data_IF_094513966001
#
_entry.id   IF_094513966001
#
_cell.length_a   1.000
_cell.length_b   1.000
_cell.length_c   1.000
_cell.angle_alpha   90.00
_cell.angle_beta   90.00
_cell.angle_gamma   90.00
#
_symmetry.space_group_name_H-M   'P 1'
#
loop_
_entity.id
_entity.type
_entity.pdbx_description
1 polymer ?
#
# COMPACT_ATOMS: atom_id res chain seq x y z
N UNK A 1 109.66 -26.33 30.46
CA UNK A 1 108.63 -25.40 29.83
C UNK A 1 107.37 -24.54 30.78
N UNK A 2 107.62 -23.57 30.75
CA UNK A 2 106.83 -23.37 32.57
C UNK A 2 105.38 -23.14 31.74
N UNK A 3 104.41 -23.46 32.40
CA UNK A 3 102.64 -23.97 32.93
C UNK A 3 102.84 -22.30 32.73
N UNK A 4 101.14 -22.13 32.13
CA UNK A 4 100.66 -20.59 32.36
C UNK A 4 99.54 -20.80 33.45
N UNK A 5 99.15 -19.85 34.12
CA UNK A 5 98.19 -19.77 35.11
C UNK A 5 97.01 -19.76 34.07
N UNK A 6 96.32 -20.78 34.15
CA UNK A 6 94.56 -20.42 33.43
C UNK A 6 94.10 -19.36 34.60
N UNK A 7 93.70 -18.22 33.96
CA UNK A 7 92.62 -17.48 34.46
C UNK A 7 91.31 -17.41 34.44
N UNK A 8 90.61 -17.42 35.11
CA UNK A 8 88.85 -18.29 34.89
C UNK A 8 88.58 -17.07 34.79
N UNK A 9 88.04 -16.67 32.94
CA UNK A 9 87.17 -15.48 32.73
C UNK A 9 85.62 -16.10 33.13
N UNK A 10 85.19 -15.14 34.09
CA UNK A 10 83.59 -15.23 34.37
C UNK A 10 82.83 -14.38 33.37
N UNK A 11 82.18 -14.80 32.34
CA UNK A 11 81.45 -14.13 31.16
C UNK A 11 80.08 -13.59 31.98
N UNK A 12 79.25 -12.41 32.13
CA UNK A 12 78.56 -11.99 31.65
C UNK A 12 77.61 -11.26 31.16
N UNK A 13 75.99 -11.85 30.74
CA UNK A 13 75.14 -11.77 29.69
C UNK A 13 74.01 -10.53 30.23
N UNK A 14 73.92 -9.42 29.37
CA UNK A 14 72.23 -8.90 29.71
C UNK A 14 71.72 -9.06 28.41
N UNK A 15 70.57 -8.80 28.64
CA UNK A 15 69.27 -9.11 27.71
C UNK A 15 68.63 -7.60 27.21
N UNK A 16 69.23 -7.13 26.01
CA UNK A 16 69.04 -5.78 25.48
C UNK A 16 67.16 -5.59 25.31
N UNK A 17 66.91 -4.21 25.59
CA UNK A 17 65.35 -3.90 25.18
C UNK A 17 64.71 -4.39 24.21
N UNK A 18 65.58 -4.94 23.19
CA UNK A 18 64.85 -6.08 22.27
C UNK A 18 65.02 -7.35 22.15
N UNK A 19 65.72 -7.98 22.81
CA UNK A 19 65.16 -9.61 23.70
C UNK A 19 66.85 -10.13 23.20
N UNK A 20 67.88 -9.44 22.48
CA UNK A 20 69.01 -10.06 22.19
C UNK A 20 70.37 -9.95 22.77
N UNK A 21 70.74 -11.06 23.80
CA UNK A 21 72.19 -11.50 24.46
C UNK A 21 73.11 -10.98 24.08
N UNK A 22 73.92 -9.89 24.68
CA UNK A 22 75.06 -8.87 24.40
C UNK A 22 76.17 -9.31 25.33
N UNK A 23 77.20 -9.95 25.20
CA UNK A 23 78.39 -10.56 25.99
C UNK A 23 78.95 -8.97 25.99
N UNK A 24 78.98 -8.43 27.24
CA UNK A 24 79.56 -7.03 28.27
C UNK A 24 80.80 -7.95 29.11
N UNK A 25 81.97 -7.03 28.02
CA UNK A 25 82.91 -7.39 28.77
C UNK A 25 83.48 -5.99 29.84
N UNK A 26 82.59 -6.05 31.59
CA UNK A 26 82.92 -5.20 32.24
C UNK A 26 84.40 -4.85 32.45
N UNK A 27 84.66 -3.97 31.71
CA UNK A 27 86.30 -3.45 32.38
C UNK A 27 86.37 -2.74 33.22
N UNK A 28 86.68 -3.29 34.55
CA UNK A 28 87.55 -3.22 35.83
C UNK A 28 88.57 -2.58 35.74
N UNK A 29 88.90 -1.07 36.05
CA UNK A 29 90.06 -0.80 36.24
C UNK A 29 90.80 -1.19 36.98
N UNK A 30 92.16 -2.22 36.25
CA UNK A 30 93.04 -2.49 36.87
C UNK A 30 93.85 -1.83 37.79
N UNK A 31 93.51 -0.77 39.00
CA UNK A 31 94.58 -0.43 39.95
C UNK A 31 96.02 -1.44 40.29
N UNK A 32 97.01 -1.03 39.17
CA UNK A 32 98.58 -1.40 40.12
C UNK A 32 98.91 -1.25 41.51
N UNK A 33 98.44 -2.46 42.49
CA UNK A 33 98.72 -2.29 43.84
C UNK A 33 100.27 -2.61 43.78
N UNK A 34 101.09 -1.63 43.70
CA UNK A 34 102.51 -1.99 44.22
C UNK A 34 102.85 -2.79 45.52
N UNK A 35 102.95 -3.82 45.47
CA UNK A 35 103.08 -4.74 46.91
C UNK A 35 104.32 -4.25 47.91
N UNK A 36 104.18 -3.24 48.83
CA UNK A 36 104.48 -2.92 50.04
C UNK A 36 104.49 -4.13 50.94
N UNK A 37 104.88 -5.01 51.22
CA UNK A 37 105.61 -5.59 52.62
C UNK A 37 104.96 -4.74 53.05
N UNK A 38 104.13 -3.53 54.04
CA UNK A 38 104.15 -3.95 55.39
C UNK A 38 103.74 -4.65 56.17
N UNK A 39 104.47 -5.40 56.89
CA UNK A 39 104.22 -5.90 58.37
C UNK A 39 102.72 -5.04 58.75
N UNK A 40 101.96 -5.48 58.79
CA UNK A 40 100.56 -4.68 59.40
C UNK A 40 100.83 -5.41 60.78
N UNK A 41 101.47 -4.50 61.95
CA UNK A 41 101.06 -5.09 63.08
C UNK A 41 99.43 -4.63 62.98
N UNK A 42 98.63 -4.78 64.05
CA UNK A 42 97.35 -4.19 64.17
C UNK A 42 97.65 -2.87 64.51
N UNK A 43 97.29 -2.14 63.66
CA UNK A 43 97.17 -0.88 63.37
C UNK A 43 96.35 -0.07 64.22
N UNK A 44 96.28 0.17 65.77
CA UNK A 44 95.52 1.11 66.14
C UNK A 44 95.63 2.41 65.89
N UNK A 45 94.70 2.70 64.88
CA UNK A 45 94.90 3.97 64.22
C UNK A 45 93.82 4.58 65.25
N UNK A 46 95.04 5.63 65.72
CA UNK A 46 94.62 6.31 66.88
C UNK A 46 93.73 7.32 66.23
N UNK A 47 92.73 7.51 65.88
CA UNK A 47 91.44 8.42 65.48
C UNK A 47 91.81 9.86 66.45
N UNK A 48 92.21 11.10 66.43
CA UNK A 48 91.75 12.35 67.40
C UNK A 48 89.95 12.20 68.01
N UNK A 49 89.82 12.62 68.91
CA UNK A 49 88.16 12.60 69.35
C UNK A 49 87.36 13.70 67.94
N UNK A 50 87.91 14.67 68.00
CA UNK A 50 87.59 15.41 66.53
C UNK A 50 87.25 14.48 65.88
N UNK A 51 88.49 14.04 64.88
CA UNK A 51 88.08 13.11 63.64
C UNK A 51 86.92 11.68 63.64
N UNK A 52 86.73 11.51 64.84
CA UNK A 52 86.10 10.55 64.99
C UNK A 52 84.44 11.28 65.47
N UNK A 53 84.26 12.18 65.94
CA UNK A 53 83.14 13.21 65.50
C UNK A 53 82.73 13.28 64.15
N UNK A 54 84.16 13.80 63.37
CA UNK A 54 83.18 14.24 61.97
C UNK A 54 83.10 12.55 61.65
N UNK A 55 83.36 11.50 62.10
CA UNK A 55 83.33 10.15 61.61
C UNK A 55 81.86 9.80 61.68
N UNK A 56 81.55 10.17 62.74
CA UNK A 56 80.03 9.62 63.48
C UNK A 56 79.43 10.77 63.06
N UNK A 57 79.81 12.19 62.35
CA UNK A 57 78.09 12.71 61.90
C UNK A 57 78.19 12.41 60.42
N UNK A 58 79.35 12.26 59.37
CA UNK A 58 79.06 12.23 58.27
C UNK A 58 78.69 10.63 57.86
N UNK A 59 78.40 9.44 59.02
CA UNK A 59 77.90 8.27 59.09
C UNK A 59 76.19 8.58 59.32
N UNK A 60 76.03 9.42 60.26
CA UNK A 60 74.61 9.67 60.47
C UNK A 60 73.57 10.34 59.39
N UNK A 61 74.61 11.95 58.60
CA UNK A 61 74.41 12.33 57.60
C UNK A 61 74.00 10.68 56.28
N UNK A 62 74.92 10.33 55.75
CA UNK A 62 74.69 9.05 55.47
C UNK A 62 73.71 8.09 55.27
N UNK A 63 73.35 7.69 57.17
CA UNK A 63 72.33 6.89 57.01
C UNK A 63 70.63 7.75 57.26
N UNK A 64 70.94 8.93 57.30
CA UNK A 64 69.57 9.97 56.82
C UNK A 64 69.28 9.62 55.63
N UNK A 65 70.06 10.09 54.30
CA UNK A 65 70.36 10.43 53.30
C UNK A 65 69.96 8.73 52.19
N UNK A 66 70.37 8.19 53.22
CA UNK A 66 70.48 6.74 52.29
C UNK A 66 68.98 5.95 53.11
N UNK A 67 68.33 6.65 54.33
CA UNK A 67 66.39 6.59 54.14
C UNK A 67 65.73 6.99 53.31
N UNK A 68 65.85 8.96 53.23
CA UNK A 68 65.80 9.45 52.60
C UNK A 68 65.00 9.05 50.94
N UNK A 69 66.56 8.06 50.70
CA UNK A 69 66.21 7.37 48.98
C UNK A 69 65.80 6.48 48.97
N UNK A 70 65.34 5.68 50.75
CA UNK A 70 64.64 4.32 50.30
C UNK A 70 62.93 4.63 50.20
N UNK A 71 63.04 5.88 50.75
CA UNK A 71 61.86 6.34 50.90
C UNK A 71 60.99 6.91 49.53
N UNK A 72 61.65 7.51 48.55
CA UNK A 72 61.68 7.89 47.78
C UNK A 72 61.64 6.46 46.83
N UNK A 73 62.15 5.77 47.05
CA UNK A 73 62.37 5.12 45.95
C UNK A 73 60.74 3.80 45.92
N UNK A 74 60.60 3.96 47.05
CA UNK A 74 59.46 3.07 47.84
C UNK A 74 58.32 4.20 47.17
N UNK A 75 58.07 5.55 47.21
CA UNK A 75 57.20 5.79 46.76
C UNK A 75 57.27 6.38 45.70
N UNK A 76 58.23 5.98 44.48
CA UNK A 76 58.13 5.75 43.24
C UNK A 76 58.15 4.55 42.64
N UNK A 77 58.56 3.48 43.43
CA UNK A 77 57.37 2.28 43.37
C UNK A 77 55.87 2.17 43.41
N UNK A 78 55.33 2.82 44.31
CA UNK A 78 54.03 2.58 44.86
C UNK A 78 53.50 3.38 43.41
N UNK A 79 54.01 4.79 43.38
CA UNK A 79 53.28 5.84 41.91
C UNK A 79 53.28 4.80 40.65
N UNK A 80 54.57 4.46 40.25
CA UNK A 80 54.75 3.49 39.32
C UNK A 80 53.54 2.23 38.86
N UNK A 81 53.16 1.70 40.04
CA UNK A 81 52.29 0.32 39.95
C UNK A 81 50.85 0.78 39.89
N UNK A 82 50.43 2.23 40.55
CA UNK A 82 49.44 3.14 40.61
C UNK A 82 49.14 3.40 39.16
N UNK A 83 50.06 3.74 38.39
CA UNK A 83 50.29 4.60 36.88
C UNK A 83 50.11 3.31 36.01
N UNK A 84 50.63 2.02 36.37
CA UNK A 84 50.96 0.76 35.52
C UNK A 84 48.82 -0.06 35.74
N UNK A 85 48.31 0.01 36.82
CA UNK A 85 47.08 -0.39 36.85
C UNK A 85 46.31 0.22 36.22
N UNK A 86 46.37 1.68 36.48
CA UNK A 86 45.38 3.15 35.30
C UNK A 86 45.57 2.59 34.12
N UNK A 87 47.15 2.40 33.52
CA UNK A 87 47.55 2.27 32.19
C UNK A 87 46.36 0.96 31.51
N UNK A 88 46.84 0.08 32.69
CA UNK A 88 45.62 -1.40 32.28
C UNK A 88 44.54 -0.97 31.97
N UNK A 89 43.52 -0.46 32.95
CA UNK A 89 42.49 -0.31 33.60
C UNK A 89 41.83 0.59 32.05
N UNK A 90 42.52 1.79 31.45
CA UNK A 90 42.03 2.67 30.49
C UNK A 90 42.22 1.51 28.88
N UNK A 91 43.45 0.72 29.26
CA UNK A 91 43.72 0.02 27.80
C UNK A 91 42.72 -1.41 27.46
N UNK A 92 42.35 -1.93 28.44
CA UNK A 92 41.64 -3.05 29.01
C UNK A 92 39.60 -3.05 28.94
N UNK A 93 40.02 -1.48 29.65
CA UNK A 93 38.49 -1.34 29.72
C UNK A 93 37.46 -0.14 29.02
N UNK A 94 38.11 1.07 29.67
CA UNK A 94 37.82 2.41 29.22
C UNK A 94 37.83 2.09 27.73
N UNK A 95 38.90 2.34 27.15
CA UNK A 95 39.06 2.48 25.45
C UNK A 95 37.93 0.87 25.04
N UNK A 96 37.58 -0.60 25.35
CA UNK A 96 36.97 -0.98 24.65
C UNK A 96 35.67 -0.73 24.91
N UNK A 97 34.98 -0.48 25.89
CA UNK A 97 33.79 -0.16 26.18
C UNK A 97 33.13 0.74 25.31
N UNK A 98 34.00 2.06 24.81
CA UNK A 98 33.47 3.58 24.39
C UNK A 98 33.68 2.86 22.49
N UNK A 99 35.17 2.12 22.83
CA UNK A 99 34.74 1.70 21.24
C UNK A 99 33.42 0.63 20.72
N UNK A 100 33.10 0.12 21.49
CA UNK A 100 31.84 -0.85 22.01
C UNK A 100 30.62 0.20 21.23
N UNK A 101 30.43 1.50 22.24
CA UNK A 101 29.43 2.10 22.29
C UNK A 101 29.77 3.04 20.60
N UNK A 102 30.64 3.41 20.19
CA UNK A 102 30.54 4.43 18.99
C UNK A 102 30.33 2.91 18.48
N UNK A 103 30.82 2.40 18.12
CA UNK A 103 29.80 0.75 17.17
C UNK A 103 28.50 0.80 17.38
N UNK A 104 27.98 0.69 18.36
CA UNK A 104 26.28 0.52 18.53
C UNK A 104 26.00 1.88 17.92
N UNK A 105 26.45 3.23 18.37
CA UNK A 105 25.81 4.60 18.09
C UNK A 105 25.99 4.48 16.18
N UNK A 106 27.04 4.00 15.36
CA UNK A 106 27.47 3.93 14.34
C UNK A 106 26.07 3.29 13.59
N UNK A 107 26.06 1.74 14.45
CA UNK A 107 25.35 1.09 13.41
C UNK A 107 23.40 1.49 13.49
N UNK A 108 23.50 2.39 14.59
CA UNK A 108 22.19 2.77 14.73
C UNK A 108 21.90 3.71 13.67
N UNK A 109 22.71 4.63 13.75
CA UNK A 109 22.95 6.25 12.59
C UNK A 109 22.61 5.52 11.62
N UNK A 110 23.56 4.48 10.92
CA UNK A 110 23.19 3.81 9.62
C UNK A 110 21.37 3.37 9.63
N UNK A 111 21.19 2.47 10.53
CA UNK A 111 19.87 2.52 10.59
C UNK A 111 18.70 3.45 10.07
N UNK A 112 19.22 4.33 10.99
CA UNK A 112 18.39 5.19 10.44
C UNK A 112 18.56 6.13 9.66
N UNK A 113 19.83 6.15 8.68
CA UNK A 113 19.56 6.95 7.70
C UNK A 113 19.01 5.99 6.40
N UNK A 114 18.81 4.98 6.63
CA UNK A 114 18.32 3.88 5.51
C UNK A 114 16.64 3.92 5.90
N UNK A 115 16.40 4.07 7.17
CA UNK A 115 14.81 4.48 7.51
C UNK A 115 14.49 5.46 6.79
N UNK A 116 15.46 6.38 6.92
CA UNK A 116 14.81 8.02 6.63
C UNK A 116 14.90 8.04 4.95
N UNK A 117 16.16 7.42 4.35
CA UNK A 117 15.79 6.66 2.66
C UNK A 117 14.77 6.32 2.33
N UNK A 118 14.41 4.93 3.05
CA UNK A 118 13.22 4.58 2.81
C UNK A 118 12.11 5.40 2.66
N UNK A 119 11.72 5.78 3.85
CA UNK A 119 10.68 7.04 3.61
C UNK A 119 10.59 7.79 2.69
N UNK A 120 11.83 8.37 2.68
CA UNK A 120 11.53 9.38 1.00
C UNK A 120 11.30 8.53 0.02
N UNK A 121 11.94 7.08 0.14
CA UNK A 121 11.53 6.63 -1.59
C UNK A 121 9.80 6.39 -1.42
N UNK A 122 9.17 6.16 0.03
CA UNK A 122 7.98 5.98 -0.22
C UNK A 122 7.28 7.01 -0.01
N UNK A 123 7.33 8.50 0.11
CA UNK A 123 6.55 9.56 0.43
C UNK A 123 7.01 10.22 -1.26
N UNK A 124 7.88 10.11 -2.55
CA UNK A 124 8.09 10.03 -3.33
C UNK A 124 6.90 9.34 -4.25
N UNK A 125 6.62 7.95 -4.13
CA UNK A 125 5.67 7.08 -4.84
C UNK A 125 4.40 7.33 -4.40
N UNK A 126 4.26 8.14 -3.18
CA UNK A 126 2.59 8.22 -2.49
C UNK A 126 2.72 9.86 -3.58
N UNK A 127 3.61 10.35 -3.67
CA UNK A 127 3.46 11.67 -4.42
C UNK A 127 3.02 11.79 -6.02
N UNK A 128 3.26 10.52 -6.40
CA UNK A 128 3.15 10.12 -7.96
C UNK A 128 1.88 9.27 -7.94
N UNK A 129 1.30 9.00 -7.19
CA UNK A 129 0.25 7.91 -6.84
C UNK A 129 -0.63 9.44 -6.67
N UNK A 130 -0.57 10.13 -6.02
CA UNK A 130 -1.43 10.67 -5.77
C UNK A 130 -1.79 11.92 -6.80
N UNK A 131 -0.82 12.41 -7.24
CA UNK A 131 -0.87 13.38 -8.89
C UNK A 131 -1.38 12.17 -9.60
N UNK A 132 -1.49 11.12 -9.94
CA UNK A 132 -1.95 10.23 -10.57
C UNK A 132 -3.40 10.26 -10.57
N UNK A 133 -3.76 10.09 -8.84
CA UNK A 133 -5.45 10.26 -8.56
C UNK A 133 -5.85 11.16 -9.14
N UNK A 134 -5.23 12.64 -8.91
CA UNK A 134 -5.81 13.93 -9.40
C UNK A 134 -6.08 13.84 -10.67
N UNK A 135 -5.13 13.79 -11.54
CA UNK A 135 -5.21 13.22 -12.95
C UNK A 135 -6.33 12.86 -13.48
N UNK A 136 -7.05 11.63 -12.30
CA UNK A 136 -8.17 10.70 -12.58
C UNK A 136 -9.62 11.66 -12.33
N UNK A 137 -9.33 12.44 -11.40
CA UNK A 137 -10.65 13.38 -10.46
C UNK A 137 -10.53 14.36 -11.72
N UNK A 138 -9.60 14.66 -12.07
CA UNK A 138 -9.55 15.92 -13.61
C UNK A 138 -10.29 15.19 -14.61
N UNK A 139 -9.93 13.57 -14.90
CA UNK A 139 -10.99 13.50 -16.10
C UNK A 139 -12.20 13.10 -15.68
N UNK A 140 -12.72 12.55 -14.84
CA UNK A 140 -14.04 12.47 -14.27
C UNK A 140 -15.01 13.61 -14.02
N UNK A 141 -14.60 14.93 -13.63
CA UNK A 141 -14.99 15.87 -13.83
C UNK A 141 -15.19 16.59 -15.11
N UNK A 142 -14.44 16.43 -16.05
CA UNK A 142 -14.89 17.08 -17.35
C UNK A 142 -15.50 15.99 -18.00
N UNK A 143 -15.56 14.77 -17.66
CA UNK A 143 -16.64 13.72 -18.17
C UNK A 143 -17.88 13.87 -17.88
N UNK A 144 -18.18 14.13 -16.31
CA UNK A 144 -19.52 15.15 -15.54
C UNK A 144 -20.02 15.72 -16.41
N UNK A 145 -19.22 16.93 -16.36
CA UNK A 145 -19.51 17.91 -17.21
C UNK A 145 -20.31 17.62 -18.58
N UNK A 146 -19.64 17.02 -19.16
CA UNK A 146 -19.94 16.53 -21.06
C UNK A 146 -21.43 15.95 -20.74
N UNK A 147 -21.44 15.09 -19.91
CA UNK A 147 -22.62 14.29 -19.64
C UNK A 147 -23.89 15.00 -18.89
N UNK A 148 -23.63 16.29 -18.27
CA UNK A 148 -24.29 17.11 -17.73
C UNK A 148 -25.21 17.99 -18.63
N UNK A 149 -24.00 18.18 -19.74
CA UNK A 149 -24.39 18.86 -20.68
C UNK A 149 -25.29 18.50 -21.44
N UNK A 150 -24.73 17.02 -22.30
CA UNK A 150 -25.71 16.49 -22.78
C UNK A 150 -26.95 16.03 -22.31
N UNK A 151 -26.91 16.13 -21.39
CA UNK A 151 -28.38 16.02 -20.28
C UNK A 151 -29.24 16.57 -20.62
N UNK A 152 -28.67 18.29 -20.43
CA UNK A 152 -29.84 19.36 -20.44
C UNK A 152 -29.98 19.55 -22.48
N UNK A 153 -29.43 19.12 -23.23
CA UNK A 153 -29.65 18.94 -24.40
C UNK A 153 -30.88 18.20 -24.60
N UNK A 154 -30.60 17.07 -24.25
CA UNK A 154 -31.74 15.70 -24.29
C UNK A 154 -33.09 16.58 -23.30
N UNK A 155 -33.35 17.00 -22.79
CA UNK A 155 -33.81 17.70 -21.81
C UNK A 155 -34.84 18.98 -22.78
N UNK A 156 -34.34 19.75 -23.75
CA UNK A 156 -34.77 20.67 -24.21
C UNK A 156 -35.28 20.08 -25.63
N UNK A 157 -34.58 19.14 -26.36
CA UNK A 157 -35.41 18.63 -27.04
C UNK A 157 -36.56 17.59 -26.58
N UNK A 158 -36.60 17.16 -25.93
CA UNK A 158 -37.89 16.27 -25.25
C UNK A 158 -39.09 17.64 -24.50
N UNK A 159 -38.60 18.80 -24.19
CA UNK A 159 -39.58 19.95 -24.27
C UNK A 159 -40.16 19.94 -25.50
N UNK A 160 -39.11 20.10 -26.32
CA UNK A 160 -39.69 20.64 -28.04
C UNK A 160 -40.58 19.91 -28.33
N UNK A 161 -39.94 18.28 -28.70
CA UNK A 161 -40.61 17.18 -28.56
C UNK A 161 -42.28 17.30 -28.13
N UNK A 162 -42.67 17.58 -27.45
CA UNK A 162 -43.42 17.37 -26.37
C UNK A 162 -44.47 18.28 -26.99
N UNK A 163 -43.80 19.14 -26.86
CA UNK A 163 -44.77 20.85 -27.63
C UNK A 163 -45.13 20.46 -28.81
N UNK A 164 -44.46 19.79 -29.44
CA UNK A 164 -44.89 19.32 -31.01
C UNK A 164 -45.75 18.23 -31.03
N UNK A 165 -45.79 16.94 -30.43
CA UNK A 165 -46.93 16.17 -30.16
C UNK A 165 -48.52 17.04 -29.46
N UNK A 166 -48.14 17.96 -28.63
CA UNK A 166 -49.41 18.89 -27.95
C UNK A 166 -49.89 18.92 -29.18
N UNK A 167 -49.02 19.94 -29.87
CA UNK A 167 -49.76 20.97 -31.36
C UNK A 167 -49.84 19.78 -32.36
N UNK A 168 -49.66 18.30 -32.65
CA UNK A 168 -49.81 17.46 -33.58
C UNK A 168 -51.66 16.38 -33.28
N UNK A 169 -51.60 16.74 -31.97
CA UNK A 169 -52.64 16.13 -31.15
C UNK A 169 -53.61 17.12 -31.30
N UNK A 170 -53.67 18.03 -31.00
CA UNK A 170 -54.78 19.76 -31.55
C UNK A 170 -54.97 19.37 -32.81
N UNK A 171 -54.08 19.48 -33.81
CA UNK A 171 -54.53 19.32 -35.41
C UNK A 171 -55.06 18.55 -35.77
N UNK A 172 -55.12 17.30 -35.08
CA UNK A 172 -56.00 15.77 -35.03
C UNK A 172 -57.03 15.60 -34.49
N UNK A 173 -57.35 16.58 -33.03
CA UNK A 173 -58.29 16.69 -32.37
C UNK A 173 -59.87 17.97 -32.86
N UNK A 174 -59.06 18.91 -33.82
CA UNK A 174 -59.75 19.42 -34.08
C UNK A 174 -60.53 19.25 -35.48
N UNK A 175 -60.06 18.14 -36.80
CA UNK A 175 -60.77 17.64 -37.65
C UNK A 175 -61.76 16.91 -36.95
N UNK A 176 -61.63 16.02 -35.75
CA UNK A 176 -62.20 15.44 -35.44
C UNK A 176 -63.66 15.59 -34.58
N UNK A 177 -63.55 16.54 -33.81
CA UNK A 177 -64.55 17.35 -33.12
C UNK A 177 -65.71 17.54 -34.03
N UNK A 178 -65.85 18.13 -35.30
CA UNK A 178 -66.95 18.33 -36.20
C UNK A 178 -67.61 16.75 -36.85
N UNK A 179 -66.65 15.66 -37.02
CA UNK A 179 -66.84 14.79 -37.60
C UNK A 179 -67.61 13.75 -36.44
N UNK A 180 -67.49 13.90 -35.17
CA UNK A 180 -67.45 12.92 -34.24
C UNK A 180 -69.22 13.87 -33.80
N UNK A 181 -69.39 15.08 -34.11
CA UNK A 181 -70.58 15.86 -33.76
C UNK A 181 -71.26 15.82 -35.12
N UNK A 182 -71.08 15.39 -36.62
CA UNK A 182 -72.03 15.37 -37.22
C UNK A 182 -72.36 13.81 -37.47
N UNK A 183 -71.48 12.81 -37.01
CA UNK A 183 -71.37 11.14 -37.43
C UNK A 183 -72.63 10.93 -35.74
N UNK A 184 -71.91 11.65 -34.71
CA UNK A 184 -73.08 11.66 -33.47
C UNK A 184 -74.40 11.88 -33.88
N UNK A 185 -75.15 12.19 -34.83
CA UNK A 185 -76.71 12.71 -34.73
C UNK A 185 -76.63 11.95 -36.32
N UNK A 186 -76.05 11.59 -37.23
CA UNK A 186 -76.42 10.95 -38.54
C UNK A 186 -76.29 9.55 -37.96
N UNK A 187 -75.50 8.98 -37.37
CA UNK A 187 -75.44 7.65 -37.20
C UNK A 187 -76.62 7.05 -36.31
N UNK A 188 -77.55 7.35 -35.66
CA UNK A 188 -78.37 7.13 -34.96
C UNK A 188 -79.83 7.17 -36.08
N UNK A 189 -79.37 7.87 -36.40
CA UNK A 189 -81.14 8.52 -37.10
C UNK A 189 -80.75 7.61 -38.98
N UNK A 190 -79.60 7.52 -39.07
CA UNK A 190 -79.59 6.21 -40.13
C UNK A 190 -79.96 4.91 -39.66
N UNK A 191 -79.18 4.81 -38.55
CA UNK A 191 -79.51 3.53 -37.87
C UNK A 191 -81.47 2.91 -37.86
N UNK A 192 -81.87 4.24 -36.94
CA UNK A 192 -83.57 3.89 -36.98
C UNK A 192 -84.10 3.81 -38.92
N UNK A 193 -83.60 4.78 -39.48
CA UNK A 193 -84.16 4.30 -40.79
C UNK A 193 -84.30 2.79 -41.12
N UNK A 194 -82.50 2.37 -41.10
CA UNK A 194 -81.77 1.26 -41.70
C UNK A 194 -83.03 0.25 -40.61
N UNK A 195 -83.74 0.47 -39.71
CA UNK A 195 -84.54 -0.23 -38.93
C UNK A 195 -85.59 -0.49 -39.60
N UNK A 196 -86.06 0.86 -39.87
CA UNK A 196 -87.50 1.33 -40.18
C UNK A 196 -87.99 0.34 -42.02
N UNK A 197 -86.67 0.43 -42.71
CA UNK A 197 -86.65 -0.13 -44.06
C UNK A 197 -86.77 -1.53 -43.99
N UNK A 198 -86.26 -2.18 -42.91
CA UNK A 198 -86.06 -4.02 -42.73
C UNK A 198 -87.33 -4.16 -42.19
N UNK A 199 -88.24 -3.60 -41.13
CA UNK A 199 -89.43 -3.86 -41.38
C UNK A 199 -90.38 -3.53 -42.75
N UNK A 200 -90.03 -2.59 -42.72
CA UNK A 200 -91.38 -2.28 -44.03
C UNK A 200 -90.94 -3.57 -45.06
N UNK A 201 -89.64 -3.97 -45.08
CA UNK A 201 -89.16 -5.05 -46.64
C UNK A 201 -90.04 -6.07 -45.73
N UNK A 202 -89.69 -6.57 -44.54
CA UNK A 202 -91.04 -7.72 -43.71
C UNK A 202 -92.07 -7.36 -44.04
N UNK A 203 -92.48 -6.46 -43.86
CA UNK A 203 -94.29 -6.51 -44.21
C UNK A 203 -94.40 -6.32 -45.73
N UNK A 204 -94.14 -5.82 -46.77
CA UNK A 204 -93.75 -6.39 -48.25
C UNK A 204 -93.67 -7.90 -48.20
N UNK A 205 -92.84 -8.48 -47.73
CA UNK A 205 -92.61 -10.07 -48.27
C UNK A 205 -93.57 -11.06 -47.51
N UNK A 206 -94.24 -10.54 -46.48
CA UNK A 206 -95.53 -10.72 -45.82
C UNK A 206 -96.67 -11.03 -46.51
N UNK A 207 -96.91 -9.62 -46.92
CA UNK A 207 -98.06 -9.68 -47.99
C UNK A 207 -97.99 -10.47 -49.10
N UNK A 208 -96.62 -10.38 -49.68
CA UNK A 208 -96.57 -10.81 -51.19
C UNK A 208 -96.88 -12.39 -50.84
N UNK A 209 -95.73 -12.87 -49.71
CA UNK A 209 -96.62 -14.25 -49.61
C UNK A 209 -97.60 -15.03 -49.49
N UNK A 210 -98.61 -13.99 -48.73
CA UNK A 210 -99.88 -14.27 -48.77
C UNK A 210 -100.71 -14.10 -49.46
N UNK A 211 -100.64 -13.12 -50.46
CA UNK A 211 -101.22 -12.97 -51.66
C UNK A 211 -100.65 -14.51 -52.87
N UNK A 212 -99.57 -14.60 -52.81
CA UNK A 212 -98.86 -15.81 -53.62
C UNK A 212 -99.91 -17.23 -52.85
N UNK A 213 -99.94 -17.10 -51.35
CA UNK A 213 -100.55 -18.16 -50.65
C UNK A 213 -102.50 -18.36 -51.48
N UNK A 214 -102.73 -17.19 -51.82
CA UNK A 214 -103.67 -17.18 -51.75
C UNK A 214 -104.52 -17.73 -53.51
N UNK A 215 -103.17 -17.20 -54.81
CA UNK A 215 -103.45 -17.17 -55.76
C UNK A 215 -103.09 -18.67 -55.86
N UNK A 216 -102.04 -19.09 -55.23
CA UNK A 216 -101.62 -21.10 -55.27
C UNK A 216 -103.34 -21.81 -55.14
N UNK A 217 -103.66 -21.21 -54.07
CA UNK A 217 -105.20 -21.89 -53.44
C UNK A 217 -106.27 -22.14 -54.27
N UNK A 218 -106.18 -20.50 -54.87
CA UNK A 218 -107.60 -20.43 -56.39
C UNK A 218 -106.85 -21.30 -57.40
N UNK A 219 -105.37 -21.47 -58.08
CA UNK A 219 -105.19 -21.54 -58.91
C UNK A 219 -105.40 -23.41 -58.56
N UNK A 220 -105.21 -24.21 -57.59
CA UNK A 220 -105.74 -25.49 -57.14
C UNK A 220 -106.65 -25.93 -57.02
N UNK A 221 -108.13 -25.15 -56.80
CA UNK A 221 -109.41 -24.87 -56.58
C UNK A 221 -109.71 -24.62 -58.24
N UNK A 222 -109.38 -23.93 -59.13
CA UNK A 222 -109.64 -24.11 -60.71
C UNK A 222 -109.18 -25.55 -61.46
N UNK A 223 -108.58 -25.96 -61.04
CA UNK A 223 -107.64 -27.07 -61.38
C UNK A 223 -108.37 -28.36 -60.50
N UNK A 224 -109.25 -28.18 -59.95
CA UNK A 224 -110.04 -29.48 -59.60
C UNK A 224 -111.55 -29.26 -59.70
N UNK A 225 -111.62 -28.04 -59.75
CA UNK A 225 -113.51 -27.86 -60.99
C UNK A 225 -112.78 -28.19 -62.36
N UNK A 226 -112.11 -28.17 -63.34
CA UNK A 226 -111.32 -28.03 -64.41
C UNK A 226 -111.29 -29.84 -64.19
N UNK A 227 -110.74 -30.82 -63.61
CA UNK A 227 -110.31 -32.11 -63.07
C UNK A 227 -111.91 -32.59 -62.93
N UNK A 228 -112.94 -31.57 -62.30
CA UNK A 228 -114.63 -32.32 -61.81
C UNK A 228 -114.98 -32.47 -63.58
N UNK A 229 -115.06 -31.49 -63.81
CA UNK A 229 -115.45 -30.83 -65.33
C UNK A 229 -114.92 -31.60 -66.48
N UNK A 230 -113.92 -32.27 -66.67
CA UNK A 230 -113.45 -33.42 -67.25
C UNK A 230 -113.96 -34.68 -66.99
N UNK A 231 -114.13 -34.89 -65.86
CA UNK A 231 -114.79 -36.31 -65.60
C UNK A 231 -116.55 -36.48 -65.79
N UNK A 232 -116.85 -35.29 -65.65
CA UNK A 232 -118.13 -35.40 -66.04
C UNK A 232 -118.48 -35.26 -67.36
N UNK A 233 -117.62 -34.19 -68.21
CA UNK A 233 -117.66 -34.36 -69.69
C UNK A 233 -117.18 -35.76 -70.37
N UNK A 234 -116.42 -37.01 -69.54
CA UNK A 234 -116.23 -38.10 -69.37
C UNK A 234 -117.25 -39.34 -69.01
N UNK A 235 -117.97 -39.02 -68.65
CA UNK A 235 -119.12 -39.73 -68.07
C UNK A 235 -120.06 -39.36 -69.12
N UNK A 236 -120.45 -38.26 -69.60
CA UNK A 236 -121.27 -37.42 -70.53
C UNK A 236 -121.36 -38.28 -72.26
N UNK A 237 -119.83 -38.49 -71.91
CA UNK A 237 -119.60 -38.87 -73.52
C UNK A 237 -119.55 -40.49 -73.51
N UNK A 238 -119.43 -41.38 -72.24
CA UNK A 238 -119.92 -42.68 -72.28
C UNK A 238 -120.91 -43.06 -72.14
N UNK A 239 -122.03 -42.27 -72.11
CA UNK A 239 -123.52 -42.10 -72.05
C UNK A 239 -124.52 -41.57 -73.56
N UNK A 240 -123.56 -41.35 -74.44
CA UNK A 240 -123.94 -41.02 -75.56
C UNK A 240 -124.91 -39.54 -75.58
N UNK A 241 -124.75 -39.09 -74.56
CA UNK A 241 -125.62 -37.73 -74.13
C UNK A 241 -124.70 -36.56 -74.96
N UNK A 242 -123.55 -36.57 -75.15
CA UNK A 242 -122.61 -35.66 -76.22
C UNK A 242 -121.51 -36.56 -77.17
#
# INVERSE_FOLDING_TARGET
MPELPRMSRRWYFETAPSGKEQIISVKRSRRHHRHHHRHHDPDVYRVSRDEWNRLVERERCLAENNRSLTDEANALRTSLAAAQADAHHFSHVVVPQLQGQINALSADNEALRLSIDNAGNNTARQSCEEERLRQIIDKLENDQCCLEKARCGLERENADLKTENASLRGRIRCPLKPIDAACGRLLPDLSRDAEYWKDQCRQWRSKFEDTRRRHDDTCGILEIRTQKMRAYEEILKRRRIL
#
